data_IF_309843035175
#
_entry.id   IF_309843035175
#
_cell.length_a   1.000
_cell.length_b   1.000
_cell.length_c   1.000
_cell.angle_alpha   90.00
_cell.angle_beta   90.00
_cell.angle_gamma   90.00
#
_symmetry.space_group_name_H-M   'P 1'
#
loop_
_entity.id
_entity.type
_entity.pdbx_description
1 polymer ?
#
# COMPACT_ATOMS: atom_id res chain seq x y z
N UNK A 1 -39.37 26.55 1.29
CA UNK A 1 -37.81 26.28 0.92
C UNK A 1 -37.47 25.82 -0.85
N UNK A 2 -37.04 26.97 -1.36
CA UNK A 2 -37.38 26.54 -3.07
C UNK A 2 -35.89 25.38 -2.83
N UNK A 3 -36.03 24.57 -3.03
CA UNK A 3 -34.69 23.01 -3.61
C UNK A 3 -33.72 23.98 -4.65
N UNK A 4 -32.65 24.28 -4.30
CA UNK A 4 -31.63 24.58 -5.46
C UNK A 4 -31.63 23.52 -6.45
N UNK A 5 -31.95 23.39 -7.33
CA UNK A 5 -31.52 22.41 -8.44
C UNK A 5 -29.87 22.84 -9.10
N UNK A 6 -29.12 21.43 -9.17
CA UNK A 6 -27.93 21.91 -10.22
C UNK A 6 -28.31 21.96 -11.36
N UNK A 7 -27.62 23.17 -11.24
CA UNK A 7 -26.98 23.73 -13.03
C UNK A 7 -26.27 22.65 -13.72
N UNK A 8 -27.01 22.65 -15.30
CA UNK A 8 -26.07 21.59 -16.23
C UNK A 8 -25.22 22.71 -17.31
N UNK A 9 -24.06 22.34 -17.68
CA UNK A 9 -23.03 22.66 -18.59
C UNK A 9 -22.72 21.86 -19.38
N UNK A 10 -23.27 22.07 -20.50
CA UNK A 10 -22.06 20.88 -21.48
C UNK A 10 -21.01 21.92 -22.29
N UNK A 11 -19.69 21.17 -22.39
CA UNK A 11 -18.75 21.64 -23.16
C UNK A 11 -18.76 21.19 -24.63
N UNK A 12 -17.84 22.05 -25.12
CA UNK A 12 -17.83 21.79 -27.08
C UNK A 12 -17.45 20.27 -27.14
N UNK A 13 -17.13 19.35 -26.42
CA UNK A 13 -16.84 18.21 -26.63
C UNK A 13 -18.11 16.99 -26.37
N UNK A 14 -19.14 17.80 -25.79
CA UNK A 14 -19.98 17.27 -25.23
C UNK A 14 -19.97 16.08 -23.63
N UNK A 15 -18.72 16.73 -23.08
CA UNK A 15 -18.43 16.73 -21.51
C UNK A 15 -20.08 17.68 -21.13
N UNK A 16 -20.96 16.57 -20.16
CA UNK A 16 -21.82 17.35 -18.99
C UNK A 16 -21.32 17.52 -17.67
N UNK A 17 -21.62 18.63 -16.88
CA UNK A 17 -20.84 19.07 -15.89
C UNK A 17 -22.57 19.62 -14.86
N UNK A 18 -22.79 19.19 -13.68
CA UNK A 18 -23.39 19.81 -13.10
C UNK A 18 -22.72 20.27 -11.64
N UNK A 19 -23.66 21.56 -11.87
CA UNK A 19 -22.91 22.21 -10.37
C UNK A 19 -24.32 22.47 -9.28
N UNK A 20 -24.25 23.20 -8.36
CA UNK A 20 -24.89 23.60 -7.29
C UNK A 20 -23.52 24.34 -6.47
N UNK A 21 -24.34 26.06 -6.06
CA UNK A 21 -23.37 26.95 -5.78
C UNK A 21 -22.29 26.92 -5.99
N UNK A 22 -21.90 26.70 -7.59
CA UNK A 22 -20.40 26.85 -8.23
C UNK A 22 -19.77 25.70 -7.87
N UNK A 23 -20.24 24.46 -7.04
CA UNK A 23 -19.10 23.55 -6.81
C UNK A 23 -19.83 22.44 -7.80
N UNK A 24 -18.97 21.09 -8.00
CA UNK A 24 -19.53 19.84 -8.43
C UNK A 24 -21.09 19.44 -8.14
N UNK A 25 -21.88 19.05 -7.96
CA UNK A 25 -22.77 18.48 -7.21
C UNK A 25 -23.82 17.86 -8.20
N UNK A 26 -24.31 16.94 -7.89
CA UNK A 26 -25.69 15.91 -8.46
C UNK A 26 -25.96 15.56 -7.44
N UNK A 27 -27.39 14.84 -7.33
CA UNK A 27 -27.79 14.21 -6.22
C UNK A 27 -27.65 12.91 -6.50
N UNK A 28 -28.49 12.14 -7.42
CA UNK A 28 -29.13 11.16 -7.61
C UNK A 28 -28.63 10.48 -9.27
N UNK A 29 -27.04 10.93 -9.01
CA UNK A 29 -26.34 10.91 -10.72
C UNK A 29 -25.27 11.32 -10.54
N UNK A 30 -24.27 11.40 -12.06
CA UNK A 30 -22.93 11.69 -11.55
C UNK A 30 -23.20 13.20 -11.78
N UNK A 31 -22.16 14.12 -11.69
CA UNK A 31 -21.99 15.32 -11.58
C UNK A 31 -21.27 15.56 -12.74
N UNK A 32 -20.87 14.48 -13.32
CA UNK A 32 -20.00 14.86 -14.61
C UNK A 32 -19.77 13.71 -15.29
N UNK A 33 -20.34 13.78 -16.81
CA UNK A 33 -20.88 12.43 -17.75
C UNK A 33 -19.53 13.23 -18.82
N UNK A 34 -18.22 12.32 -19.39
CA UNK A 34 -17.49 12.97 -20.16
C UNK A 34 -17.95 12.14 -21.67
N UNK A 35 -17.65 12.51 -22.78
CA UNK A 35 -18.04 12.57 -24.02
C UNK A 35 -17.27 10.94 -23.92
N UNK A 36 -16.56 10.44 -23.74
CA UNK A 36 -15.86 9.18 -23.70
C UNK A 36 -16.83 8.28 -23.02
N UNK A 37 -17.34 8.73 -22.17
CA UNK A 37 -18.42 7.69 -21.21
C UNK A 37 -17.91 7.56 -20.24
N UNK A 38 -16.70 7.95 -18.84
CA UNK A 38 -16.90 7.86 -18.17
C UNK A 38 -17.63 9.11 -17.26
N UNK A 39 -17.64 8.28 -15.71
CA UNK A 39 -18.44 9.18 -15.22
C UNK A 39 -17.88 9.25 -13.83
N UNK A 40 -18.09 10.82 -13.19
CA UNK A 40 -17.42 11.09 -11.95
C UNK A 40 -18.60 11.76 -11.19
N UNK A 41 -19.37 11.30 -10.18
CA UNK A 41 -20.16 11.32 -8.82
C UNK A 41 -19.47 12.23 -7.73
N UNK A 42 -20.32 13.83 -7.59
CA UNK A 42 -19.53 14.63 -6.79
C UNK A 42 -21.06 15.15 -5.45
N UNK A 43 -20.72 15.92 -4.73
CA UNK A 43 -21.37 15.90 -3.20
C UNK A 43 -20.61 17.23 -2.89
N UNK A 44 -20.63 18.72 -3.05
CA UNK A 44 -20.50 19.88 -2.68
C UNK A 44 -18.61 19.74 -3.12
N UNK A 45 -18.81 19.92 -4.19
CA UNK A 45 -16.91 19.42 -4.54
C UNK A 45 -16.40 18.72 -4.30
N UNK A 46 -17.00 17.23 -3.57
CA UNK A 46 -15.45 16.58 -3.55
C UNK A 46 -16.28 15.08 -4.30
N UNK A 47 -15.36 14.31 -4.87
CA UNK A 47 -16.18 13.20 -5.36
C UNK A 47 -16.55 12.20 -4.25
N UNK A 48 -18.12 12.12 -4.03
CA UNK A 48 -18.63 11.02 -3.17
C UNK A 48 -19.63 9.95 -3.82
N UNK A 49 -19.77 9.44 -3.40
CA UNK A 49 -21.37 8.13 -3.75
C UNK A 49 -21.11 6.74 -2.52
N UNK A 50 -22.28 6.61 -2.45
CA UNK A 50 -22.39 5.99 -1.21
C UNK A 50 -22.74 4.66 -1.49
N UNK A 51 -23.74 4.29 -2.59
CA UNK A 51 -24.09 3.39 -3.13
C UNK A 51 -23.10 2.44 -4.52
N UNK A 52 -22.31 3.17 -4.43
CA UNK A 52 -21.26 2.62 -5.72
C UNK A 52 -20.20 3.39 -6.07
N UNK A 53 -19.49 3.30 -7.07
CA UNK A 53 -18.39 3.17 -7.13
C UNK A 53 -18.38 5.39 -7.86
N UNK A 54 -17.60 6.12 -7.26
CA UNK A 54 -17.71 7.53 -7.50
C UNK A 54 -16.91 8.43 -8.27
N UNK A 55 -16.22 7.31 -8.93
CA UNK A 55 -15.52 7.06 -10.52
C UNK A 55 -15.90 6.06 -11.41
N UNK A 56 -16.65 6.05 -12.57
CA UNK A 56 -16.56 5.13 -13.58
C UNK A 56 -15.84 5.16 -14.42
N UNK A 57 -14.49 5.13 -15.19
CA UNK A 57 -13.69 4.92 -16.20
C UNK A 57 -14.64 4.24 -17.27
N UNK A 58 -14.30 4.73 -18.61
CA UNK A 58 -14.74 4.38 -20.05
C UNK A 58 -13.58 2.66 -19.79
N UNK A 59 -12.94 2.53 -19.72
CA UNK A 59 -12.39 1.68 -19.67
C UNK A 59 -12.34 0.19 -18.52
N UNK A 60 -13.32 0.76 -17.68
CA UNK A 60 -13.96 -0.52 -16.52
C UNK A 60 -13.22 0.19 -15.34
N UNK A 61 -11.97 0.86 -15.50
CA UNK A 61 -11.75 1.28 -13.58
C UNK A 61 -12.73 1.85 -12.80
N UNK A 62 -12.36 1.36 -11.95
CA UNK A 62 -13.29 1.96 -10.57
C UNK A 62 -12.92 2.41 -9.67
N UNK A 63 -13.81 3.84 -9.36
CA UNK A 63 -12.76 3.98 -7.74
C UNK A 63 -14.18 4.63 -6.44
N UNK A 64 -14.24 4.33 -5.30
CA UNK A 64 -15.09 4.73 -4.33
C UNK A 64 -14.73 5.65 -3.59
N UNK A 65 -15.28 6.93 -3.67
CA UNK A 65 -15.00 7.68 -3.18
C UNK A 65 -16.13 8.22 -1.57
N UNK A 66 -15.30 8.64 -0.42
CA UNK A 66 -16.51 9.39 0.28
C UNK A 66 -15.69 10.35 0.95
N UNK A 67 -16.48 11.57 0.75
CA UNK A 67 -16.02 12.97 1.21
C UNK A 67 -14.65 13.34 0.49
N UNK A 68 -14.05 12.81 -0.60
CA UNK A 68 -12.84 12.94 -1.07
C UNK A 68 -11.92 12.59 -1.02
N UNK A 69 -12.48 11.40 -0.34
CA UNK A 69 -11.13 10.47 0.48
C UNK A 69 -11.74 9.25 -0.68
N UNK A 70 -10.86 8.17 -1.01
CA UNK A 70 -10.57 6.72 -1.30
C UNK A 70 -11.06 6.17 -0.10
N UNK A 71 -12.56 5.49 -0.34
CA UNK A 71 -12.89 4.39 0.93
C UNK A 71 -13.99 3.74 0.45
N UNK A 72 -13.99 2.54 1.15
CA UNK A 72 -15.02 0.92 0.98
C UNK A 72 -14.84 0.31 1.57
N UNK A 73 -15.62 -0.15 2.57
CA UNK A 73 -15.91 -1.01 3.75
C UNK A 73 -15.79 -1.99 3.48
N UNK A 74 -16.76 -2.84 2.28
CA UNK A 74 -17.01 -4.33 1.46
C UNK A 74 -16.18 -4.65 0.73
N UNK A 75 -14.83 -4.02 0.17
CA UNK A 75 -13.92 -4.39 -1.04
C UNK A 75 -13.30 -3.61 -1.20
N UNK A 76 -12.35 -3.52 -2.43
CA UNK A 76 -11.53 -2.88 -2.78
C UNK A 76 -12.31 -1.12 -3.19
N UNK A 77 -11.32 -0.37 -3.07
CA UNK A 77 -11.52 1.12 -3.69
C UNK A 77 -10.92 1.64 -4.77
N UNK A 78 -10.25 1.15 -5.46
CA UNK A 78 -10.09 0.80 -6.58
C UNK A 78 -10.05 -0.32 -6.91
N UNK A 79 -11.09 -0.79 -8.20
CA UNK A 79 -10.49 -1.47 -8.97
C UNK A 79 -10.04 -1.25 -10.54
N UNK A 80 -8.90 -1.46 -10.72
CA UNK A 80 -8.36 -1.45 -12.10
C UNK A 80 -8.71 -2.07 -13.05
N UNK A 81 -8.30 -1.42 -14.46
CA UNK A 81 -8.89 -2.85 -15.81
C UNK A 81 -8.05 -3.28 -16.06
N UNK A 82 -6.71 -3.69 -15.12
CA UNK A 82 -5.66 -4.54 -15.27
C UNK A 82 -5.73 -5.56 -14.31
N UNK A 83 -7.06 -5.45 -13.47
CA UNK A 83 -7.42 -6.43 -12.45
C UNK A 83 -6.41 -6.27 -10.78
N UNK A 84 -5.93 -5.26 -11.13
CA UNK A 84 -5.41 -4.84 -9.48
C UNK A 84 -6.46 -3.99 -8.88
N UNK A 85 -6.29 -4.22 -7.52
CA UNK A 85 -6.78 -4.16 -6.19
C UNK A 85 -6.16 -3.45 -5.33
N UNK A 86 -7.22 -2.40 -5.22
CA UNK A 86 -6.52 -1.93 -3.92
C UNK A 86 -7.69 -1.33 -2.66
N UNK A 87 -7.39 -1.59 -1.24
CA UNK A 87 -8.10 -1.13 -0.40
C UNK A 87 -7.85 -0.07 0.19
N UNK A 88 -8.57 0.75 0.43
CA UNK A 88 -8.58 2.05 0.95
C UNK A 88 -9.61 2.46 2.07
N UNK A 89 -9.04 2.80 3.40
CA UNK A 89 -10.30 3.14 4.55
C UNK A 89 -9.67 5.31 4.92
N UNK A 90 -10.65 5.98 4.24
CA UNK A 90 -10.34 7.24 4.30
C UNK A 90 -9.11 7.78 3.68
N UNK A 91 -8.60 7.44 2.92
CA UNK A 91 -7.56 7.91 1.85
C UNK A 91 -6.16 7.20 2.48
N UNK A 92 -6.44 6.55 3.22
CA UNK A 92 -5.13 5.23 3.53
C UNK A 92 -5.27 4.05 2.79
N UNK A 93 -3.93 3.54 2.40
CA UNK A 93 -4.12 2.00 2.05
C UNK A 93 -4.67 0.91 3.44
N UNK A 94 -5.88 0.02 3.76
CA UNK A 94 -5.92 -0.30 4.81
C UNK A 94 -6.88 -1.44 4.36
N UNK A 95 -6.45 -2.66 5.18
CA UNK A 95 -7.19 -3.59 5.17
C UNK A 95 -6.96 -4.93 6.46
N UNK A 96 -7.74 -5.46 6.80
CA UNK A 96 -7.21 -5.99 8.01
C UNK A 96 -7.64 -7.70 7.65
N UNK A 97 -8.26 -8.07 7.15
CA UNK A 97 -8.38 -9.39 6.62
C UNK A 97 -7.41 -9.99 5.34
N UNK A 98 -6.51 -9.22 5.33
CA UNK A 98 -5.61 -9.97 3.86
C UNK A 98 -4.66 -8.68 3.27
N UNK A 99 -4.17 -8.33 2.27
CA UNK A 99 -3.35 -7.32 1.66
C UNK A 99 -4.32 -6.30 1.27
N UNK A 100 -3.67 -5.27 1.36
CA UNK A 100 -4.50 -4.04 1.05
C UNK A 100 -4.32 -3.63 -0.46
N UNK A 101 -3.11 -3.93 -1.14
CA UNK A 101 -2.89 -4.11 -2.29
C UNK A 101 -2.74 -5.40 -3.27
N UNK A 102 -3.43 -5.54 -4.59
CA UNK A 102 -3.17 -7.53 -4.96
C UNK A 102 -3.12 -6.45 -6.54
N UNK A 103 -2.19 -6.71 -6.88
CA UNK A 103 -1.37 -6.64 -8.08
C UNK A 103 -1.61 -7.73 -9.09
N UNK A 104 -1.87 -7.55 -10.47
CA UNK A 104 -2.22 -8.31 -11.53
C UNK A 104 -0.68 -9.98 -11.45
N UNK A 105 0.14 -9.25 -11.47
CA UNK A 105 1.29 -9.72 -11.70
C UNK A 105 1.52 -10.72 -10.24
N UNK A 106 0.32 -10.72 -9.27
CA UNK A 106 0.85 -11.84 -8.03
C UNK A 106 1.52 -10.79 -6.80
N UNK A 107 1.59 -9.74 -7.34
CA UNK A 107 2.47 -9.00 -5.86
C UNK A 107 1.35 -7.99 -5.13
N UNK A 108 1.73 -8.88 -3.43
CA UNK A 108 0.83 -8.32 -2.65
C UNK A 108 1.53 -7.07 -1.44
N UNK A 109 0.90 -6.24 -1.17
CA UNK A 109 1.34 -5.82 0.70
C UNK A 109 0.20 -5.57 1.21
N UNK A 110 0.39 -5.85 2.68
CA UNK A 110 -0.41 -5.17 3.81
C UNK A 110 -0.16 -4.52 4.25
N UNK A 111 -1.17 -3.31 4.68
CA UNK A 111 -1.40 -2.09 5.10
C UNK A 111 -2.38 -2.15 6.03
N UNK A 112 -1.94 -1.54 6.98
CA UNK A 112 -2.98 -0.80 8.19
C UNK A 112 -2.83 0.54 8.31
N UNK A 113 -3.57 1.10 7.73
CA UNK A 113 -3.67 2.59 8.43
C UNK A 113 -2.78 3.96 7.14
N UNK A 114 -2.76 3.07 6.06
CA UNK A 114 -1.41 3.40 5.61
C UNK A 114 0.06 3.19 5.30
N UNK A 115 0.51 2.29 6.24
CA UNK A 115 1.42 1.55 6.70
C UNK A 115 2.04 0.36 6.51
N UNK A 116 2.78 -0.18 5.98
CA UNK A 116 2.75 -1.32 5.71
C UNK A 116 3.36 -2.34 7.48
N UNK A 117 2.35 -3.27 7.08
CA UNK A 117 2.17 -4.05 8.39
C UNK A 117 1.53 -5.54 8.36
N UNK A 118 2.39 -6.76 8.93
CA UNK A 118 1.41 -7.48 8.44
C UNK A 118 2.54 -8.46 9.89
N UNK A 119 1.56 -8.64 11.09
CA UNK A 119 2.28 -10.03 12.76
C UNK A 119 2.55 -11.56 11.87
N UNK A 120 1.85 -11.72 10.78
CA UNK A 120 2.03 -13.35 10.54
C UNK A 120 2.84 -13.56 9.64
N UNK A 121 3.58 -12.51 8.86
CA UNK A 121 3.98 -13.04 7.37
C UNK A 121 4.82 -11.50 6.95
N UNK A 122 5.31 -11.91 5.74
CA UNK A 122 5.67 -10.80 4.90
C UNK A 122 4.65 -10.07 4.99
N UNK A 123 4.86 -8.47 5.07
CA UNK A 123 4.23 -7.34 4.53
C UNK A 123 4.31 -7.25 3.30
N UNK A 124 5.31 -7.47 2.56
CA UNK A 124 5.01 -7.45 0.61
C UNK A 124 5.55 -8.71 0.52
N UNK A 125 5.01 -9.12 -0.25
CA UNK A 125 5.56 -10.54 -1.09
C UNK A 125 5.57 -10.51 -2.37
N UNK A 126 6.53 -10.21 -3.36
CA UNK A 126 7.06 -9.90 -4.96
C UNK A 126 6.62 -11.39 -5.61
N UNK A 127 6.00 -11.13 -6.56
CA UNK A 127 5.76 -12.16 -8.07
C UNK A 127 7.04 -13.00 -8.00
N UNK A 128 8.15 -12.31 -7.16
CA UNK A 128 9.72 -13.28 -7.96
C UNK A 128 10.10 -13.95 -6.54
N UNK A 129 8.86 -13.99 -5.61
CA UNK A 129 9.53 -14.65 -3.97
C UNK A 129 10.56 -13.49 -3.53
N UNK A 130 10.74 -12.59 -3.92
CA UNK A 130 11.02 -11.09 -2.59
C UNK A 130 9.87 -11.05 -1.61
N UNK A 131 10.74 -11.35 -0.17
CA UNK A 131 9.65 -11.06 0.99
C UNK A 131 10.20 -9.73 1.53
N UNK A 132 9.27 -8.81 2.07
CA UNK A 132 9.65 -7.90 3.45
C UNK A 132 8.83 -8.13 4.17
N UNK A 133 8.99 -7.72 5.64
CA UNK A 133 8.82 -7.88 7.08
C UNK A 133 8.39 -6.45 7.71
N UNK A 134 7.56 -6.17 7.59
CA UNK A 134 6.88 -4.80 8.40
C UNK A 134 6.33 -4.68 9.29
N UNK A 135 6.72 -4.03 10.31
CA UNK A 135 5.59 -3.69 11.34
C UNK A 135 5.53 -2.01 11.31
N UNK A 136 4.52 -1.82 11.67
CA UNK A 136 4.16 -0.03 11.63
C UNK A 136 5.11 0.67 10.70
N UNK A 137 5.63 0.53 9.94
CA UNK A 137 5.67 1.14 8.57
C UNK A 137 7.48 0.87 8.96
N UNK A 138 8.01 0.12 9.80
CA UNK A 138 8.88 -0.26 9.50
C UNK A 138 9.86 -1.40 9.30
N UNK A 139 11.03 -2.23 8.69
CA UNK A 139 11.66 -3.48 8.48
C UNK A 139 11.39 -4.05 9.50
N UNK A 140 10.90 -4.99 10.07
CA UNK A 140 11.01 -5.78 11.57
C UNK A 140 11.17 -7.58 11.32
N UNK A 141 11.48 -8.22 12.07
CA UNK A 141 10.98 -9.38 12.00
C UNK A 141 12.20 -9.83 13.14
N UNK A 142 11.45 -10.60 14.53
CA UNK A 142 12.56 -11.06 15.28
C UNK A 142 12.80 -12.72 15.28
N UNK A 143 12.50 -13.12 14.28
CA UNK A 143 12.40 -14.84 14.04
C UNK A 143 13.20 -15.04 13.12
N UNK A 144 13.63 -14.21 12.11
CA UNK A 144 14.60 -14.12 11.03
C UNK A 144 14.81 -12.95 10.28
N UNK A 145 15.23 -13.12 8.92
CA UNK A 145 15.73 -11.85 7.98
C UNK A 145 13.86 -11.58 7.71
N UNK A 146 14.21 -9.61 7.81
CA UNK A 146 13.04 -8.77 7.28
C UNK A 146 13.17 -8.45 5.91
N UNK A 147 14.51 -9.22 5.31
CA UNK A 147 14.39 -9.25 3.43
C UNK A 147 14.73 -10.48 3.46
N UNK A 148 13.80 -11.16 2.43
CA UNK A 148 14.40 -12.51 1.79
C UNK A 148 14.30 -12.21 0.27
N UNK A 149 15.62 -12.49 -0.20
CA UNK A 149 15.71 -12.41 -2.09
C UNK A 149 15.61 -13.36 -2.83
N UNK A 150 15.44 -13.43 -3.58
CA UNK A 150 15.53 -15.06 -4.73
C UNK A 150 17.14 -15.30 -4.69
N UNK A 151 18.12 -14.71 -4.58
CA UNK A 151 19.16 -14.85 -5.09
C UNK A 151 19.72 -15.29 -3.52
N UNK A 152 19.18 -15.88 -2.38
CA UNK A 152 19.33 -16.57 -0.83
C UNK A 152 19.95 -15.44 -0.23
N UNK A 153 20.17 -13.96 -0.64
CA UNK A 153 20.32 -12.95 0.33
C UNK A 153 19.73 -12.59 1.43
N UNK A 154 20.08 -12.55 2.65
CA UNK A 154 19.30 -12.17 3.57
C UNK A 154 19.67 -10.76 4.68
N UNK A 155 18.71 -9.87 4.84
CA UNK A 155 18.84 -8.72 5.43
C UNK A 155 18.10 -9.02 7.32
N UNK A 156 18.88 -8.81 7.85
CA UNK A 156 17.91 -8.71 9.57
C UNK A 156 17.38 -7.08 9.91
N UNK A 157 16.59 -7.01 10.42
CA UNK A 157 16.29 -5.40 10.98
C UNK A 157 15.47 -5.76 12.37
N UNK A 158 15.39 -4.84 13.37
CA UNK A 158 14.52 -4.67 14.18
C UNK A 158 13.94 -3.18 14.33
N UNK A 159 13.17 -2.73 14.07
CA UNK A 159 12.46 -1.38 14.39
C UNK A 159 13.01 -0.96 13.55
N UNK A 160 13.21 -1.23 12.33
CA UNK A 160 14.01 -0.14 11.22
C UNK A 160 15.52 0.00 11.02
N UNK A 161 15.92 -1.28 11.83
CA UNK A 161 17.45 -0.55 11.73
C UNK A 161 17.68 -2.04 11.75
N UNK A 162 18.94 -2.13 10.85
CA UNK A 162 19.72 -3.41 10.55
C UNK A 162 20.70 -3.88 11.99
N UNK A 163 19.99 -5.44 12.37
CA UNK A 163 20.14 -5.51 13.65
C UNK A 163 20.13 -7.12 13.86
N UNK A 164 21.30 -8.11 14.20
CA UNK A 164 21.31 -9.12 14.30
C UNK A 164 22.48 -9.53 15.44
N UNK A 165 21.92 -10.19 16.61
CA UNK A 165 22.48 -10.72 18.28
C UNK A 165 23.08 -12.06 17.31
N UNK A 166 22.90 -12.86 16.87
CA UNK A 166 22.78 -14.87 16.52
C UNK A 166 23.54 -14.60 15.81
N UNK A 167 23.99 -13.20 15.00
CA UNK A 167 25.03 -13.86 13.64
C UNK A 167 25.37 -12.36 12.43
N UNK A 168 25.23 -12.71 11.19
CA UNK A 168 25.47 -11.37 10.31
C UNK A 168 24.16 -10.84 10.06
N UNK A 169 23.97 -9.29 10.12
CA UNK A 169 22.71 -9.19 10.18
C UNK A 169 22.35 -8.58 8.27
N UNK A 170 23.61 -8.87 7.60
CA UNK A 170 23.22 -9.13 6.21
C UNK A 170 24.25 -10.50 5.71
N UNK A 171 23.64 -11.27 4.65
CA UNK A 171 24.29 -12.50 4.25
C UNK A 171 24.11 -12.23 2.58
N UNK A 172 24.94 -12.15 2.10
CA UNK A 172 24.56 -12.22 0.64
C UNK A 172 24.97 -13.14 -0.51
N UNK A 173 24.63 -14.06 -1.45
CA UNK A 173 24.74 -15.07 -2.13
C UNK A 173 26.30 -15.56 -2.37
N UNK A 174 27.15 -14.36 -2.75
CA UNK A 174 28.36 -14.75 -2.43
C UNK A 174 29.11 -15.31 -1.20
N UNK A 175 28.37 -15.37 -0.36
CA UNK A 175 29.31 -16.07 1.23
C UNK A 175 29.39 -14.58 1.74
N UNK A 176 29.50 -13.18 1.75
CA UNK A 176 29.94 -12.54 1.99
C UNK A 176 29.06 -11.79 3.18
N UNK A 177 29.51 -11.22 3.81
CA UNK A 177 29.12 -11.08 5.46
C UNK A 177 28.94 -9.93 6.50
N UNK A 178 27.72 -9.09 7.02
CA UNK A 178 28.35 -7.50 7.64
C UNK A 178 27.76 -7.81 8.54
N UNK A 179 28.04 -7.58 9.84
CA UNK A 179 27.67 -7.43 10.83
C UNK A 179 27.14 -5.92 11.68
N UNK A 180 25.77 -6.05 12.22
CA UNK A 180 25.71 -4.63 12.70
C UNK A 180 24.67 -4.87 13.98
N UNK A 181 24.98 -3.84 14.68
CA UNK A 181 23.97 -3.87 15.68
C UNK A 181 22.89 -2.69 16.17
N UNK A 182 21.90 -2.60 16.12
CA UNK A 182 21.26 -1.19 16.29
C UNK A 182 21.18 -0.75 15.41
N UNK A 183 21.59 -0.84 14.24
CA UNK A 183 21.93 -0.05 12.93
C UNK A 183 23.29 0.33 12.73
N UNK A 184 24.33 0.27 13.78
CA UNK A 184 25.88 0.61 13.23
C UNK A 184 26.41 -0.76 13.46
N UNK A 185 27.36 -0.77 11.89
CA UNK A 185 28.15 -1.51 11.51
C UNK A 185 29.17 -2.13 12.65
N UNK A 186 29.51 -3.42 12.87
CA UNK A 186 30.60 -3.51 14.10
C UNK A 186 31.43 -4.66 13.31
N UNK A 187 32.79 -4.62 13.91
CA UNK A 187 33.68 -5.68 13.58
C UNK A 187 33.38 -7.11 14.38
N UNK A 188 32.72 -7.86 13.80
CA UNK A 188 32.93 -9.59 15.04
C UNK A 188 34.32 -9.29 15.86
N UNK A 189 35.14 -8.88 15.15
CA UNK A 189 36.62 -9.21 16.77
C UNK A 189 36.48 -8.77 17.90
N UNK A 190 35.44 -7.28 17.53
CA UNK A 190 35.05 -6.42 18.52
C UNK A 190 33.67 -6.68 19.65
N UNK A 191 33.31 -7.69 19.63
CA UNK A 191 32.04 -8.04 20.16
C UNK A 191 32.49 -8.67 21.42
N UNK A 192 31.73 -8.29 22.30
CA UNK A 192 31.82 -9.17 23.78
C UNK A 192 31.87 -10.69 23.43
N UNK A 193 32.38 -11.13 24.63
CA UNK A 193 32.73 -12.65 24.47
C UNK A 193 31.59 -13.35 24.72
N UNK A 194 30.24 -12.91 25.14
CA UNK A 194 29.12 -13.86 25.34
C UNK A 194 28.97 -14.06 23.67
N UNK A 195 29.47 -13.10 22.33
CA UNK A 195 29.29 -13.54 21.10
C UNK A 195 30.07 -14.81 20.89
N UNK A 196 31.08 -15.11 21.29
CA UNK A 196 32.14 -16.04 21.10
C UNK A 196 31.39 -17.32 20.17
N UNK A 197 30.57 -18.14 20.27
CA UNK A 197 29.94 -18.91 20.04
C UNK A 197 29.95 -18.63 18.16
N UNK A 198 29.13 -17.45 18.11
CA UNK A 198 29.14 -16.94 17.18
C UNK A 198 29.83 -16.19 16.10
N UNK A 199 31.34 -16.14 16.46
CA UNK A 199 32.32 -16.03 15.95
C UNK A 199 32.77 -16.96 15.75
N UNK A 200 32.80 -18.45 15.80
CA UNK A 200 33.00 -19.57 15.68
C UNK A 200 32.25 -19.99 14.62
N UNK A 201 31.13 -19.75 14.37
CA UNK A 201 30.39 -20.32 13.80
C UNK A 201 30.79 -19.78 12.23
N UNK A 202 31.00 -18.38 11.94
CA UNK A 202 31.06 -17.21 11.18
C UNK A 202 32.39 -17.19 10.76
N UNK A 203 33.25 -17.05 11.46
CA UNK A 203 35.01 -16.60 11.12
C UNK A 203 35.74 -17.97 11.10
N UNK A 204 35.51 -19.31 11.30
CA UNK A 204 36.04 -20.39 10.65
C UNK A 204 35.77 -21.23 9.31
#
# INVERSE_FOLDING_TARGET
MTMKTSICCEDEDGTRKWYLNGKFHRKDAPAIEYSNGSKEWYKNGKRHREDGPAVEYWNGTRKWYLNGKLHREDGPAIEDLDGTKEWYRNGKHHREDGPAVEHINGAKSWCLNGKLHREDGPAIEYSDDIKYWYLNGKLHREDGPAIEYVNESKQWYLNGKRHREDGPAIEYEGGSIKWYLNGAEVNPEDLPCDYDYIKLKYLL
#
